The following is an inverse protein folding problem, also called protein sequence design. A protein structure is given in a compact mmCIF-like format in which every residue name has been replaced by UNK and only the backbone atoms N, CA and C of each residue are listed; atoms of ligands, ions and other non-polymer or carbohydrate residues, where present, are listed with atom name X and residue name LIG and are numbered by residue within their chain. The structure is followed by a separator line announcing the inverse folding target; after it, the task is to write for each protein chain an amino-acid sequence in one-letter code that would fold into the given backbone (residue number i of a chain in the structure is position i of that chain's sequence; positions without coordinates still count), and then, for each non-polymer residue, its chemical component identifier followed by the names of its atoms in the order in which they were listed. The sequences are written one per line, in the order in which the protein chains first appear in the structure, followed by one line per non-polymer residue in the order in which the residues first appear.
data_IF_794168590930
#
_entry.id   IF_794168590930
#
_cell.length_a   1.000
_cell.length_b   1.000
_cell.length_c   1.000
_cell.angle_alpha   90.00
_cell.angle_beta   90.00
_cell.angle_gamma   90.00
#
_symmetry.space_group_name_H-M   'P 1'
#
loop_
_entity.id
_entity.type
_entity.pdbx_description
1 polymer ?
#
# COMPACT_ATOMS: atom_id res chain seq x y z
N UNK A 1 22.04 -4.90 -15.88
CA UNK A 1 21.91 -5.00 -14.61
C UNK A 1 22.22 -3.25 -13.98
N UNK A 2 21.43 -3.11 -13.12
CA UNK A 2 21.26 -1.81 -12.24
C UNK A 2 22.43 -2.02 -10.93
N UNK A 3 23.36 -1.21 -11.17
CA UNK A 3 24.32 -1.28 -10.23
C UNK A 3 24.37 -0.08 -9.10
N UNK A 4 22.94 0.06 -8.89
CA UNK A 4 22.39 0.79 -7.95
C UNK A 4 21.23 0.51 -7.06
N UNK A 5 20.30 0.83 -6.12
CA UNK A 5 19.38 0.93 -5.57
C UNK A 5 18.67 1.80 -4.67
N UNK A 6 17.26 2.16 -5.48
CA UNK A 6 16.06 2.95 -4.88
C UNK A 6 15.75 2.68 -3.64
N UNK A 7 15.45 2.43 -2.42
CA UNK A 7 14.83 1.92 -1.53
C UNK A 7 14.04 2.95 -0.42
N UNK A 8 12.02 2.63 -0.53
CA UNK A 8 11.29 3.11 -0.28
C UNK A 8 10.83 2.88 0.93
N UNK A 9 10.91 3.14 2.40
CA UNK A 9 10.26 2.51 3.05
C UNK A 9 8.81 3.21 3.60
N UNK A 10 8.09 2.65 4.26
CA UNK A 10 6.90 2.56 5.12
C UNK A 10 6.27 4.21 4.11
N UNK A 11 4.90 3.58 4.09
CA UNK A 11 4.62 4.79 2.39
C UNK A 11 2.80 5.38 3.59
N UNK A 12 2.34 3.92 4.02
CA UNK A 12 0.84 4.09 5.22
C UNK A 12 0.01 5.20 4.30
N UNK A 13 -0.78 4.79 2.93
CA UNK A 13 -1.43 5.58 2.15
C UNK A 13 -1.06 7.69 2.05
N UNK A 14 0.02 7.46 2.58
CA UNK A 14 0.60 9.22 2.34
C UNK A 14 1.11 9.26 0.94
N UNK A 15 0.48 8.80 -0.18
CA UNK A 15 0.28 9.19 -1.59
C UNK A 15 0.81 10.24 -2.17
N UNK A 16 0.72 11.55 -1.92
CA UNK A 16 1.56 12.82 -1.97
C UNK A 16 2.96 12.49 -2.10
N UNK A 17 3.55 12.09 -0.29
CA UNK A 17 5.30 12.00 0.18
C UNK A 17 5.78 10.83 -0.97
N UNK A 18 4.65 9.12 -1.14
CA UNK A 18 5.04 8.80 -2.13
C UNK A 18 5.64 9.12 -3.44
N UNK A 19 4.53 10.33 -4.22
CA UNK A 19 5.36 10.92 -5.49
C UNK A 19 5.96 11.60 -5.12
N UNK A 20 6.28 12.51 -4.03
CA UNK A 20 7.58 13.39 -4.16
C UNK A 20 8.74 12.48 -4.07
N UNK A 21 8.67 11.73 -3.21
CA UNK A 21 10.56 11.10 -2.82
C UNK A 21 10.57 10.36 -4.31
N UNK A 22 9.46 10.09 -5.13
CA UNK A 22 10.13 9.32 -6.52
C UNK A 22 10.62 10.12 -7.41
N UNK A 23 10.73 11.63 -7.02
CA UNK A 23 11.23 12.50 -8.32
C UNK A 23 12.67 12.46 -7.96
N UNK A 24 12.98 11.77 -6.70
CA UNK A 24 14.77 11.48 -6.96
C UNK A 24 15.18 10.05 -7.59
N UNK A 25 14.07 9.15 -7.65
CA UNK A 25 14.52 8.16 -8.27
C UNK A 25 15.27 8.19 -9.63
N UNK A 26 16.08 7.59 -10.24
CA UNK A 26 16.08 7.36 -11.90
C UNK A 26 16.28 5.90 -12.20
N UNK A 27 15.05 5.68 -12.77
CA UNK A 27 14.56 4.11 -13.32
C UNK A 27 15.95 3.62 -14.22
N UNK A 28 16.45 4.65 -14.68
CA UNK A 28 17.74 4.20 -16.08
C UNK A 28 18.72 3.62 -15.27
N UNK A 29 19.11 3.90 -13.98
CA UNK A 29 20.19 3.65 -13.19
C UNK A 29 19.93 2.70 -12.15
N UNK A 30 18.78 2.63 -11.37
CA UNK A 30 18.36 2.08 -10.24
C UNK A 30 17.42 1.43 -9.98
N UNK A 31 17.29 0.09 -9.64
CA UNK A 31 16.47 -0.62 -9.31
C UNK A 31 15.59 -0.13 -7.90
N UNK A 32 14.12 0.11 -8.12
CA UNK A 32 13.21 0.40 -6.96
C UNK A 32 12.88 -0.25 -6.49
N UNK A 33 13.21 -0.47 -5.07
CA UNK A 33 12.31 -1.41 -4.02
C UNK A 33 11.70 -0.80 -3.07
N UNK A 34 10.59 -0.91 -2.73
CA UNK A 34 8.98 -0.67 -2.35
C UNK A 34 9.32 -1.87 -1.05
N UNK A 35 9.75 -1.53 0.60
CA UNK A 35 9.59 -2.42 1.74
C UNK A 35 8.90 -2.80 2.14
N UNK A 36 7.27 -2.34 1.69
CA UNK A 36 5.84 -2.79 1.92
C UNK A 36 5.43 -1.48 2.97
N UNK A 37 4.57 -1.68 3.45
CA UNK A 37 3.26 -1.04 4.51
C UNK A 37 2.60 0.28 3.56
N UNK A 38 2.42 0.20 2.56
CA UNK A 38 1.56 0.95 1.94
C UNK A 38 0.24 1.12 2.14
N UNK A 39 -0.32 0.61 2.69
CA UNK A 39 -1.81 0.79 3.37
C UNK A 39 -1.56 1.38 4.66
N UNK A 40 -2.89 1.74 5.00
CA UNK A 40 -3.50 1.94 6.79
C UNK A 40 -2.42 3.88 7.22
N UNK A 41 -3.61 4.18 7.92
CA UNK A 41 -3.09 5.26 8.97
C UNK A 41 -3.15 6.66 7.87
N UNK A 42 -2.56 6.50 6.78
CA UNK A 42 -2.79 7.90 5.82
C UNK A 42 -4.16 7.97 4.83
N UNK A 43 -4.70 8.80 3.94
CA UNK A 43 -6.38 8.38 3.60
C UNK A 43 -6.12 8.20 1.94
N UNK A 44 -5.19 7.69 1.50
CA UNK A 44 -4.80 7.38 -0.03
C UNK A 44 -4.17 5.88 0.17
N UNK A 45 -5.08 5.27 0.52
CA UNK A 45 -3.66 3.72 0.59
C UNK A 45 -4.55 3.03 -0.92
N UNK A 46 -5.35 3.40 -1.31
CA UNK A 46 -5.75 2.59 -2.79
C UNK A 46 -5.12 3.48 -3.85
N UNK A 47 -4.51 4.51 -3.66
CA UNK A 47 -3.80 5.32 -4.27
C UNK A 47 -2.52 4.86 -4.46
N UNK A 48 -1.68 4.46 -3.47
CA UNK A 48 -0.73 4.18 -2.71
C UNK A 48 -0.19 2.69 -3.68
N UNK A 49 -1.62 1.92 -3.67
CA UNK A 49 -1.19 0.67 -4.12
C UNK A 49 -1.50 0.74 -5.63
N UNK A 50 -2.29 1.30 -6.55
CA UNK A 50 -2.56 1.48 -7.70
C UNK A 50 -1.14 1.99 -8.42
N UNK A 51 -0.48 2.76 -7.59
CA UNK A 51 1.27 3.17 -7.91
C UNK A 51 2.09 2.14 -7.71
N UNK A 52 2.18 1.61 -6.89
CA UNK A 52 3.13 0.62 -6.41
C UNK A 52 2.99 -0.59 -7.37
N UNK A 53 1.79 -0.63 -7.93
CA UNK A 53 1.41 -2.29 -9.07
C UNK A 53 1.84 -1.41 -10.14
N UNK A 54 1.45 0.11 -10.56
CA UNK A 54 2.28 0.48 -11.90
C UNK A 54 3.74 0.16 -11.72
N UNK A 55 4.49 0.75 -10.76
CA UNK A 55 6.00 0.74 -11.35
C UNK A 55 6.40 -0.59 -11.18
N UNK A 56 5.85 -1.86 -10.53
CA UNK A 56 6.15 -3.21 -10.77
C UNK A 56 6.00 -3.61 -12.25
N UNK A 57 4.72 -3.28 -12.65
CA UNK A 57 4.30 -3.77 -14.21
C UNK A 57 5.00 -3.02 -14.82
N UNK A 58 5.63 -1.99 -15.37
CA UNK A 58 6.05 -0.45 -16.19
C UNK A 58 7.98 -0.69 -15.78
N UNK A 59 8.05 -0.38 -14.44
CA UNK A 59 9.31 -0.48 -14.29
C UNK A 59 10.35 -1.70 -13.61
N UNK A 60 9.65 -2.80 -13.30
CA UNK A 60 9.98 -3.70 -12.43
C UNK A 60 10.36 -3.40 -11.17
N UNK A 61 9.83 -2.73 -9.91
CA UNK A 61 10.02 -2.20 -9.19
C UNK A 61 9.81 -3.54 -8.19
N UNK A 62 10.44 -3.71 -7.15
CA UNK A 62 10.65 -5.16 -6.38
C UNK A 62 9.42 -4.38 -4.73
N UNK A 63 8.04 -5.20 -4.92
CA UNK A 63 7.32 -4.70 -3.67
C UNK A 63 7.76 -5.67 -2.57
N UNK A 64 8.05 -5.45 -1.32
CA UNK A 64 7.97 -6.56 -0.54
C UNK A 64 6.95 -6.28 0.59
N UNK A 65 6.30 -7.70 1.11
CA UNK A 65 4.68 -7.46 1.80
C UNK A 65 5.28 -7.13 3.44
N UNK A 66 4.89 -5.90 3.49
CA UNK A 66 4.94 -5.31 5.44
C UNK A 66 4.24 -5.76 5.70
N UNK A 67 4.10 -5.81 7.00
CA UNK A 67 3.21 -6.44 8.12
C UNK A 67 1.84 -5.39 8.29
N UNK A 68 1.57 -4.60 7.72
CA UNK A 68 -0.01 -4.01 7.42
C UNK A 68 -0.72 -4.37 6.24
N UNK A 69 0.06 -5.35 5.08
CA UNK A 69 -0.70 -5.94 4.16
C UNK A 69 -0.36 -6.78 4.35
N UNK A 70 0.20 -7.67 5.87
CA UNK A 70 0.01 -9.02 5.86
C UNK A 70 -1.95 -8.81 7.08
N UNK A 71 -1.79 -8.11 7.53
CA UNK A 71 -3.00 -7.68 8.65
C UNK A 71 -4.17 -7.37 7.99
N UNK A 72 -4.01 -6.43 6.87
CA UNK A 72 -4.83 -6.66 5.32
C UNK A 72 -5.30 -7.84 5.44
N UNK A 73 -4.67 -8.63 4.64
CA UNK A 73 -4.70 -9.69 3.95
C UNK A 73 -5.57 -10.84 5.12
N UNK A 74 -4.99 -10.75 6.03
CA UNK A 74 -5.69 -11.49 7.32
C UNK A 74 -7.07 -11.04 7.68
N UNK A 75 -7.14 -9.66 7.54
CA UNK A 75 -8.86 -8.98 7.43
C UNK A 75 -9.68 -8.71 6.47
N UNK A 76 -9.36 -9.11 5.16
CA UNK A 76 -9.80 -10.14 4.00
C UNK A 76 -10.07 -11.48 3.89
N UNK A 77 -9.07 -12.65 4.49
CA UNK A 77 -9.57 -13.70 4.18
C UNK A 77 -10.63 -14.01 5.84
N UNK A 78 -10.52 -13.70 6.82
CA UNK A 78 -10.85 -13.68 8.06
C UNK A 78 -11.48 -12.44 8.63
N UNK A 79 -12.61 -12.20 8.41
CA UNK A 79 -12.71 -10.97 8.51
C UNK A 79 -13.48 -10.67 10.39
N UNK A 80 -13.91 -10.98 10.54
CA UNK A 80 -14.37 -11.49 12.12
C UNK A 80 -12.66 -11.28 12.83
N UNK A 81 -12.31 -12.46 12.85
CA UNK A 81 -11.14 -12.82 13.69
C UNK A 81 -10.22 -11.11 14.15
N UNK A 82 -10.18 -10.56 12.72
CA UNK A 82 -9.05 -9.55 12.30
C UNK A 82 -9.69 -8.14 12.37
N UNK A 83 -10.92 -8.20 12.29
CA UNK A 83 -11.89 -6.93 12.50
C UNK A 83 -11.28 -5.38 13.46
N UNK A 84 -11.14 -6.07 14.45
CA UNK A 84 -10.74 -5.15 15.68
C UNK A 84 -9.60 -4.37 15.57
N UNK A 85 -8.59 -5.87 15.83
CA UNK A 85 -7.07 -5.71 14.92
C UNK A 85 -6.90 -4.77 14.41
N UNK A 86 -7.50 -5.11 12.70
CA UNK A 86 -6.72 -4.05 11.72
C UNK A 86 -6.99 -2.59 11.83
N UNK A 87 -9.02 -2.64 12.55
CA UNK A 87 -9.25 -1.34 12.42
C UNK A 87 -8.19 -0.55 13.62
N UNK A 88 -7.24 -1.26 14.41
CA UNK A 88 -6.77 -0.50 16.02
C UNK A 88 -5.56 -0.13 14.94
N UNK A 89 -4.98 -1.06 14.25
CA UNK A 89 -4.27 -0.35 13.71
C UNK A 89 -4.11 0.65 12.40
N UNK A 90 -5.32 1.07 12.31
CA UNK A 90 -5.35 2.58 11.05
C UNK A 90 -5.85 1.51 10.18
N UNK A 91 -6.63 0.79 9.68
CA UNK A 91 -7.18 -0.23 8.71
C UNK A 91 -8.40 -0.15 7.96
N UNK A 92 -9.22 0.95 8.75
CA UNK A 92 -10.43 1.99 8.66
C UNK A 92 -9.89 3.13 6.79
N UNK A 93 -9.08 3.78 7.53
CA UNK A 93 -8.78 4.51 6.15
C UNK A 93 -8.36 3.99 4.82
N UNK A 94 -7.45 2.85 4.72
CA UNK A 94 -7.45 1.67 3.71
C UNK A 94 -8.79 1.46 3.00
N UNK A 95 -9.76 0.86 4.08
CA UNK A 95 -11.03 0.51 3.48
C UNK A 95 -11.81 1.81 3.41
N UNK A 96 -12.06 3.01 3.88
CA UNK A 96 -12.50 4.24 3.28
C UNK A 96 -12.14 4.32 2.25
N UNK A 97 -10.37 4.36 1.86
CA UNK A 97 -9.86 4.65 0.70
C UNK A 97 -10.31 3.79 -0.74
N UNK A 98 -10.55 2.63 -0.19
CA UNK A 98 -11.54 1.67 -1.26
C UNK A 98 -12.90 1.60 -1.18
N UNK A 99 -13.10 3.03 -0.53
CA UNK A 99 -14.87 2.93 -0.67
C UNK A 99 -15.42 2.18 0.38
N UNK A 100 -15.53 1.74 1.33
CA UNK A 100 -15.48 1.21 2.68
C UNK A 100 -16.44 3.19 3.19
N UNK A 101 -18.04 2.62 3.40
CA UNK A 101 -18.81 3.41 4.26
C UNK A 101 -19.89 2.92 5.40
N UNK A 102 -20.35 3.21 6.64
CA UNK A 102 -21.40 2.65 6.66
C UNK A 102 -22.60 2.14 6.87
N UNK A 103 -22.79 2.84 5.26
CA UNK A 103 -23.70 1.96 4.78
C UNK A 103 -23.53 0.54 3.89
N UNK A 104 -22.04 0.31 3.61
CA UNK A 104 -21.89 -0.75 2.71
C UNK A 104 -21.07 -1.63 3.24
N UNK A 105 -21.61 -3.10 3.49
CA UNK A 105 -20.63 -4.48 3.74
C UNK A 105 -18.93 -4.14 3.26
N UNK A 106 -18.17 -5.20 3.77
CA UNK A 106 -17.07 -5.50 3.22
C UNK A 106 -17.06 -6.40 2.31
N UNK A 107 -18.02 -7.08 1.60
CA UNK A 107 -17.73 -7.74 0.66
C UNK A 107 -18.73 -6.56 -0.43
N UNK A 108 -18.62 -5.25 -0.41
CA UNK A 108 -19.27 -4.57 -2.09
C UNK A 108 -17.84 -3.84 -1.81
N UNK A 109 -16.84 -3.71 -1.03
CA UNK A 109 -15.37 -3.11 -2.16
C UNK A 109 -15.14 -4.28 -3.01
N UNK A 110 -14.62 -3.08 -3.56
CA UNK A 110 -13.71 -3.40 -5.14
C UNK A 110 -12.12 -3.43 -4.50
N UNK A 111 -11.40 -4.58 -4.38
CA UNK A 111 -9.71 -4.86 -4.66
C UNK A 111 -9.15 -5.03 -5.55
#
# INVERSE_FOLDING_TARGET
MYNEVFVVSDIHGEYKKFKEILKYWDSNRQQLILLGDLCDRGLQSYECFYLAKYLCDNYGAILIKGNHEDLFLKFLNKTEDFKENYIKNGGLKTLESFGYSENNTFKDIVF
#
